data_IF_479241011523
#
_entry.id   IF_479241011523
#
_cell.length_a   1.000
_cell.length_b   1.000
_cell.length_c   1.000
_cell.angle_alpha   90.00
_cell.angle_beta   90.00
_cell.angle_gamma   90.00
#
_symmetry.space_group_name_H-M   'P 1'
#
loop_
_entity.id
_entity.type
_entity.pdbx_description
1 polymer ?
#
# COMPACT_ATOMS: atom_id res chain seq x y z
N UNK A 1 -10.77 4.27 -13.04
CA UNK A 1 -9.65 4.66 -12.30
C UNK A 1 -9.22 3.49 -11.32
N UNK A 2 -7.56 3.15 -11.66
CA UNK A 2 -6.91 1.90 -11.70
C UNK A 2 -6.58 1.80 -9.58
N UNK A 3 -6.45 1.03 -9.31
CA UNK A 3 -6.30 0.95 -7.58
C UNK A 3 -5.43 -0.26 -7.78
N UNK A 4 -3.95 0.53 -6.83
CA UNK A 4 -3.45 -1.15 -6.66
C UNK A 4 -3.07 -1.06 -5.68
N UNK A 5 -3.51 -2.30 -4.27
CA UNK A 5 -3.60 -2.70 -3.18
C UNK A 5 -2.35 -3.54 -2.74
N UNK A 6 -1.43 -3.09 -1.54
CA UNK A 6 -0.62 -3.52 -1.21
C UNK A 6 -0.81 -4.17 0.24
N UNK A 7 -1.21 -5.22 0.54
CA UNK A 7 -1.45 -5.90 1.50
C UNK A 7 -0.26 -6.93 2.45
N UNK A 8 -0.10 -6.41 3.82
CA UNK A 8 1.08 -7.06 4.68
C UNK A 8 -0.09 -7.59 6.10
N UNK A 9 -0.12 -8.89 5.60
CA UNK A 9 -0.69 -9.63 6.75
C UNK A 9 -0.24 -9.55 8.00
N UNK A 10 -1.36 -9.81 9.21
CA UNK A 10 -0.25 -9.46 10.81
C UNK A 10 0.21 -11.17 10.90
N UNK A 11 1.50 -11.09 10.41
CA UNK A 11 2.67 -12.40 11.19
C UNK A 11 2.74 -12.08 12.66
N UNK A 12 2.58 -12.88 13.58
CA UNK A 12 3.07 -13.22 14.68
C UNK A 12 4.73 -13.19 14.72
N UNK A 13 5.17 -12.65 15.81
CA UNK A 13 6.45 -12.52 16.07
C UNK A 13 6.95 -11.57 15.01
N UNK A 14 6.23 -11.52 14.13
CA UNK A 14 7.33 -10.19 12.89
C UNK A 14 6.51 -8.55 13.19
N UNK A 15 8.36 -7.63 12.50
CA UNK A 15 7.33 -6.36 12.98
C UNK A 15 7.34 -5.51 11.70
N UNK A 16 6.41 -4.30 11.88
CA UNK A 16 6.23 -3.43 10.83
C UNK A 16 6.99 -1.81 11.39
N UNK A 17 8.22 -1.38 10.68
CA UNK A 17 8.21 -0.56 11.01
C UNK A 17 7.13 0.91 10.23
N UNK A 18 6.20 0.90 11.00
CA UNK A 18 5.17 1.87 10.29
C UNK A 18 5.74 3.69 10.00
N UNK A 19 6.69 3.92 10.82
CA UNK A 19 7.22 5.22 10.64
C UNK A 19 8.09 5.31 9.52
N UNK A 20 8.87 4.58 9.17
CA UNK A 20 9.79 4.06 8.23
C UNK A 20 8.98 4.09 7.01
N UNK A 21 8.03 3.31 6.73
CA UNK A 21 6.79 2.94 5.68
C UNK A 21 6.77 4.21 5.12
N UNK A 22 6.16 5.16 6.30
CA UNK A 22 5.20 6.14 5.61
C UNK A 22 6.63 7.80 5.46
N UNK A 23 7.27 7.48 5.58
CA UNK A 23 8.47 8.69 5.44
C UNK A 23 9.35 8.28 4.22
N UNK A 24 9.40 6.98 4.36
CA UNK A 24 10.76 6.29 3.31
C UNK A 24 10.26 6.00 2.33
N UNK A 25 9.43 4.68 2.21
CA UNK A 25 9.17 3.70 1.70
C UNK A 25 8.54 4.28 0.42
N UNK A 26 7.25 4.81 1.02
CA UNK A 26 6.29 5.72 0.42
C UNK A 26 6.62 6.87 -0.40
N UNK A 27 7.89 7.81 0.38
CA UNK A 27 8.29 8.40 -0.31
C UNK A 27 8.60 8.49 -1.84
N UNK A 28 8.80 7.21 -2.20
CA UNK A 28 9.47 6.66 -3.42
C UNK A 28 8.44 6.94 -4.67
N UNK A 29 7.28 7.51 -4.48
CA UNK A 29 6.38 8.24 -5.28
C UNK A 29 5.84 9.31 -5.53
N UNK A 30 6.45 10.08 -4.58
CA UNK A 30 7.18 11.61 -4.28
C UNK A 30 6.96 11.93 -5.86
N UNK A 31 6.46 13.27 -6.18
CA UNK A 31 7.16 13.53 -7.42
C UNK A 31 6.21 13.51 -8.41
N UNK A 32 5.70 12.11 -8.31
CA UNK A 32 4.95 11.23 -9.78
C UNK A 32 3.77 11.67 -10.23
N UNK A 33 3.64 12.54 -10.86
CA UNK A 33 2.09 13.10 -11.90
C UNK A 33 1.30 12.27 -12.17
N UNK A 34 1.87 10.84 -12.15
CA UNK A 34 1.08 9.71 -12.40
C UNK A 34 0.31 9.15 -11.38
N UNK A 35 0.76 9.42 -10.22
CA UNK A 35 -0.36 9.28 -8.85
C UNK A 35 -1.34 10.20 -8.31
N UNK A 36 -2.53 9.76 -8.61
CA UNK A 36 -3.65 10.30 -7.90
C UNK A 36 -4.00 10.35 -7.06
N UNK A 37 -3.29 9.74 -5.75
CA UNK A 37 -3.92 9.57 -4.33
C UNK A 37 -2.40 8.44 -3.73
N UNK A 38 -2.55 8.28 -2.62
CA UNK A 38 -2.42 6.95 -1.66
C UNK A 38 -2.82 6.97 -0.56
N UNK A 39 -3.38 5.97 0.08
CA UNK A 39 -3.96 5.89 1.27
C UNK A 39 -3.08 4.56 1.77
N UNK A 40 -2.75 4.80 3.27
CA UNK A 40 -1.62 3.86 3.95
C UNK A 40 -3.08 3.71 5.20
N UNK A 41 -3.70 2.75 5.41
CA UNK A 41 -4.39 1.82 6.94
C UNK A 41 -3.25 1.03 7.39
N UNK A 42 -3.17 1.02 8.86
CA UNK A 42 -2.89 0.66 10.00
C UNK A 42 -3.93 -0.04 10.51
N UNK A 43 -3.62 -1.42 10.61
CA UNK A 43 -5.05 -2.20 11.17
C UNK A 43 -4.84 -1.86 12.82
N UNK A 44 -6.60 -1.90 12.81
CA UNK A 44 -6.99 -1.39 14.15
C UNK A 44 -7.73 -2.67 15.09
N UNK A 45 -8.53 -3.04 14.29
CA UNK A 45 -9.57 -4.61 15.26
C UNK A 45 -10.21 -5.01 13.85
N UNK A 46 -10.88 -6.26 14.29
CA UNK A 46 -11.78 -6.77 13.08
C UNK A 46 -12.92 -5.89 13.71
N UNK A 47 -13.95 -6.74 12.85
CA UNK A 47 -15.60 -6.23 12.39
C UNK A 47 -16.04 -6.49 13.71
N UNK A 48 -15.75 -7.63 14.65
CA UNK A 48 -15.80 -8.04 16.06
C UNK A 48 -15.64 -7.53 17.05
N UNK A 49 -14.81 -6.24 16.80
CA UNK A 49 -13.81 -5.22 18.09
C UNK A 49 -13.10 -6.04 18.90
N UNK A 50 -12.67 -7.40 18.31
CA UNK A 50 -11.43 -8.35 18.80
C UNK A 50 -10.15 -7.22 18.48
N UNK A 51 -9.35 -7.68 19.46
CA UNK A 51 -7.98 -7.63 19.59
C UNK A 51 -6.81 -8.34 18.33
N UNK A 52 -7.67 -8.71 17.70
CA UNK A 52 -7.50 -9.25 16.20
C UNK A 52 -7.20 -8.42 15.15
N UNK A 53 -6.13 -8.65 14.42
CA UNK A 53 -5.98 -7.33 13.31
C UNK A 53 -5.36 -8.27 12.42
N UNK A 54 -6.34 -8.94 11.35
CA UNK A 54 -5.80 -9.34 10.03
C UNK A 54 -5.06 -8.87 9.43
N UNK A 55 -4.57 -7.54 8.95
CA UNK A 55 -3.72 -7.18 8.33
C UNK A 55 -2.81 -6.15 9.25
N UNK A 56 -1.76 -5.95 8.72
CA UNK A 56 -1.03 -4.77 9.76
C UNK A 56 -0.78 -3.37 8.68
N UNK A 57 -0.94 -3.70 7.24
CA UNK A 57 -1.04 -2.62 6.76
C UNK A 57 -1.61 -2.98 5.15
N UNK A 58 -2.44 -1.68 5.12
CA UNK A 58 -3.24 -1.74 3.63
C UNK A 58 -2.62 -0.50 3.09
N UNK A 59 -2.04 -0.61 1.66
CA UNK A 59 -1.69 0.51 0.86
C UNK A 59 -2.38 0.45 -0.37
N UNK A 60 -2.57 1.44 -0.77
CA UNK A 60 -3.61 1.87 -2.09
C UNK A 60 -3.15 3.04 -2.80
N UNK A 61 -2.64 2.64 -3.88
CA UNK A 61 -2.47 3.36 -4.63
C UNK A 61 -2.88 4.18 -6.20
N UNK A 62 -3.57 5.00 -6.23
CA UNK A 62 -4.56 5.54 -7.42
C UNK A 62 -3.70 5.86 -8.57
N UNK A 63 -4.39 5.29 -9.42
CA UNK A 63 -3.94 5.73 -10.93
C UNK A 63 -4.75 5.88 -12.15
N UNK A 64 -4.83 6.29 -13.10
CA UNK A 64 -5.95 6.75 -13.89
C UNK A 64 -6.27 5.80 -15.28
N UNK A 65 -4.97 5.17 -15.31
CA UNK A 65 -4.75 3.93 -16.33
C UNK A 65 -3.80 2.91 -15.85
N UNK A 66 -4.16 1.86 -16.71
CA UNK A 66 -2.86 0.89 -16.52
C UNK A 66 -1.82 1.62 -16.96
N UNK A 67 -2.01 2.26 -18.24
CA UNK A 67 -0.57 2.59 -18.45
C UNK A 67 0.20 3.54 -17.91
N UNK A 68 -0.72 4.54 -17.24
CA UNK A 68 -0.23 5.33 -16.10
C UNK A 68 1.03 4.62 -14.74
N UNK A 69 -0.03 3.12 -14.59
CA UNK A 69 0.49 2.44 -13.07
C UNK A 69 1.71 1.90 -13.63
N UNK A 70 1.43 1.16 -15.47
CA UNK A 70 3.02 0.63 -15.74
C UNK A 70 4.14 1.50 -15.99
N UNK A 71 3.98 2.40 -16.18
CA UNK A 71 5.03 3.64 -16.48
C UNK A 71 5.67 3.88 -15.47
N UNK A 72 5.12 4.26 -14.13
CA UNK A 72 5.41 4.81 -12.81
C UNK A 72 5.88 3.51 -12.03
N UNK A 73 5.33 2.28 -12.23
CA UNK A 73 5.85 1.17 -11.66
C UNK A 73 7.12 0.81 -11.86
N UNK A 74 7.62 0.62 -13.37
CA UNK A 74 8.29 0.19 -14.08
C UNK A 74 9.91 1.18 -13.51
N UNK A 75 9.66 2.19 -13.43
CA UNK A 75 10.91 3.29 -12.82
C UNK A 75 11.16 3.39 -11.42
N UNK A 76 10.33 2.36 -10.52
CA UNK A 76 10.65 2.39 -8.95
C UNK A 76 10.30 0.99 -8.07
N UNK A 77 9.94 0.09 -9.00
CA UNK A 77 9.46 -1.29 -8.57
C UNK A 77 11.07 -1.95 -7.89
N UNK A 78 12.40 -1.71 -8.72
CA UNK A 78 13.43 -2.44 -8.22
C UNK A 78 13.85 -1.95 -6.35
N UNK A 79 13.76 -0.46 -6.44
CA UNK A 79 13.99 0.16 -5.49
C UNK A 79 12.48 -0.34 -4.35
N UNK A 80 11.51 -0.65 -4.68
CA UNK A 80 10.52 -0.93 -3.61
C UNK A 80 10.76 -2.21 -3.16
N UNK A 81 11.17 -3.26 -3.62
CA UNK A 81 11.20 -4.49 -3.71
C UNK A 81 12.40 -4.39 -2.78
N UNK A 82 13.78 -3.70 -2.87
CA UNK A 82 14.83 -3.52 -2.07
C UNK A 82 14.82 -2.77 -0.89
N UNK A 83 13.97 -2.24 -0.42
CA UNK A 83 13.57 -1.36 0.60
C UNK A 83 12.83 -2.31 1.46
N UNK A 84 12.57 -3.17 1.34
CA UNK A 84 11.10 -4.06 2.05
C UNK A 84 11.77 -4.41 3.28
N UNK A 85 13.36 -5.09 2.76
CA UNK A 85 14.06 -5.66 4.48
C UNK A 85 14.08 -4.26 5.07
N UNK A 86 14.13 -2.89 4.94
CA UNK A 86 14.16 -1.68 5.84
C UNK A 86 12.97 -1.66 7.25
N UNK A 87 12.36 -1.93 6.57
CA UNK A 87 10.49 -1.85 7.37
C UNK A 87 10.22 -3.12 7.90
N UNK A 88 10.31 -3.92 7.67
CA UNK A 88 9.51 -5.15 7.42
C UNK A 88 9.93 -6.86 6.75
N UNK A 89 9.92 -7.97 7.76
CA UNK A 89 10.16 -8.91 7.14
C UNK A 89 8.89 -10.05 6.78
N UNK A 90 7.33 -9.61 6.45
CA UNK A 90 6.65 -9.56 6.15
C UNK A 90 6.15 -9.66 5.05
N UNK A 91 5.87 -11.10 4.20
CA UNK A 91 5.94 -10.79 3.50
C UNK A 91 4.67 -9.76 2.65
N UNK A 92 4.34 -9.65 1.53
CA UNK A 92 3.33 -8.56 0.88
C UNK A 92 2.74 -9.61 -0.28
N UNK A 93 1.43 -9.01 -0.74
CA UNK A 93 0.38 -9.42 -1.30
C UNK A 93 0.27 -8.01 -2.32
N UNK A 94 0.16 -8.05 -3.75
CA UNK A 94 -0.36 -7.02 -4.06
C UNK A 94 -1.71 -7.62 -4.98
N UNK A 95 -3.02 -6.27 -5.64
CA UNK A 95 -3.79 -6.81 -6.36
C UNK A 95 -4.25 -5.09 -6.86
N UNK A 96 -4.30 -5.35 -8.67
CA UNK A 96 -4.63 -4.72 -9.23
C UNK A 96 -6.40 -4.61 -9.63
N UNK A 97 -6.64 -3.31 -9.22
CA UNK A 97 -8.31 -3.52 -9.47
C UNK A 97 -8.77 -2.18 -10.11
N UNK A 98 -9.72 -2.07 -10.79
CA UNK A 98 -10.69 -1.08 -11.23
C UNK A 98 -11.81 -0.90 -10.62
N UNK A 99 -11.65 0.46 -10.23
CA UNK A 99 -12.64 1.53 -8.90
C UNK A 99 -13.60 0.84 -10.16
N UNK A 100 -15.22 0.77 -9.18
CA UNK A 100 -16.31 0.53 -9.94
C UNK A 100 -17.30 1.01 -9.29
N UNK A 101 -16.75 1.65 -8.21
CA UNK A 101 -18.21 2.39 -7.45
C UNK A 101 -17.53 3.61 -6.24
N UNK A 102 -17.89 4.66 -6.63
CA UNK A 102 -17.31 6.21 -5.56
C UNK A 102 -18.40 6.66 -5.00
N UNK A 103 -18.06 6.68 -4.11
CA UNK A 103 -19.43 7.16 -3.04
C UNK A 103 -18.87 7.80 -1.82
N UNK A 104 -18.65 9.34 -1.58
CA UNK A 104 -18.29 10.05 -0.32
C UNK A 104 -19.34 11.17 0.17
N UNK A 105 -18.97 11.10 2.03
CA UNK A 105 -20.31 12.13 1.89
C UNK A 105 -19.07 13.42 2.33
N UNK A 106 -19.65 14.63 1.83
CA UNK A 106 -19.16 16.03 2.01
C UNK A 106 -17.82 16.29 0.89
#
# INVERSE_FOLDING_TARGET
MIKITIVYPNEAGKDFDMDYYLHRHIANFDGDPLVKGILVEEGKCDLGGGDSVPYRCLAHIFYDSMEDFQASFSAIRSKLIDDMKNFTTIPSTDQISQVVLEKWNG
#
